data_IF_943045974035
#
_entry.id   IF_943045974035
#
_cell.length_a   1.000
_cell.length_b   1.000
_cell.length_c   1.000
_cell.angle_alpha   90.00
_cell.angle_beta   90.00
_cell.angle_gamma   90.00
#
_symmetry.space_group_name_H-M   'P 1'
#
loop_
_entity.id
_entity.type
_entity.pdbx_description
1 polymer ?
#
# COMPACT_ATOMS: atom_id res chain seq x y z
N UNK A 1 9.98 6.77 -32.84
CA UNK A 1 9.87 7.63 -31.51
C UNK A 1 10.75 6.53 -30.24
N UNK A 2 12.10 6.70 -30.03
CA UNK A 2 12.86 5.75 -29.12
C UNK A 2 12.27 6.42 -27.42
N UNK A 3 10.82 5.39 -27.43
CA UNK A 3 9.99 5.46 -26.02
C UNK A 3 11.85 5.19 -24.99
N UNK A 4 11.94 6.54 -24.21
CA UNK A 4 13.16 6.20 -22.98
C UNK A 4 12.55 5.44 -22.12
N UNK A 5 12.43 4.22 -22.15
CA UNK A 5 12.24 3.37 -20.89
C UNK A 5 12.69 3.54 -20.08
N UNK A 6 13.95 3.86 -19.79
CA UNK A 6 14.87 3.92 -18.58
C UNK A 6 14.92 5.86 -18.30
N UNK A 7 13.97 5.70 -17.32
CA UNK A 7 13.96 7.35 -17.08
C UNK A 7 14.48 7.01 -15.28
N UNK A 8 15.40 7.95 -14.84
CA UNK A 8 15.79 7.81 -13.08
C UNK A 8 13.99 7.17 -12.19
N UNK A 9 13.26 7.90 -12.52
CA UNK A 9 12.04 7.59 -11.40
C UNK A 9 11.55 6.15 -12.31
N UNK A 10 11.31 5.57 -13.69
CA UNK A 10 11.06 3.91 -13.75
C UNK A 10 12.26 2.91 -13.24
N UNK A 11 13.81 3.36 -13.01
CA UNK A 11 14.42 2.92 -12.04
C UNK A 11 14.26 2.62 -10.82
N UNK A 12 13.87 3.61 -10.03
CA UNK A 12 13.36 3.58 -9.12
C UNK A 12 12.05 2.42 -8.74
N UNK A 13 11.02 2.90 -9.39
CA UNK A 13 10.10 2.16 -9.10
C UNK A 13 10.35 0.00 -9.73
N UNK A 14 11.24 0.22 -10.35
CA UNK A 14 11.34 -1.33 -10.72
C UNK A 14 12.25 -1.73 -9.23
N UNK A 15 13.27 -0.64 -8.70
CA UNK A 15 14.46 -1.24 -7.65
C UNK A 15 13.26 -1.64 -6.86
N UNK A 16 12.06 -0.49 -6.68
CA UNK A 16 11.17 -0.90 -5.34
C UNK A 16 10.50 -2.29 -5.49
N UNK A 17 10.08 -2.60 -6.68
CA UNK A 17 9.74 -4.11 -6.93
C UNK A 17 10.40 -5.09 -6.78
N UNK A 18 11.73 -4.75 -6.89
CA UNK A 18 13.00 -5.55 -6.42
C UNK A 18 12.84 -6.21 -4.54
N UNK A 19 12.86 -5.20 -3.94
CA UNK A 19 12.73 -4.76 -2.41
C UNK A 19 11.66 -5.90 -2.11
N UNK A 20 10.37 -5.96 -2.69
CA UNK A 20 9.41 -6.73 -2.65
C UNK A 20 9.58 -7.81 -2.13
N UNK A 21 10.48 -9.35 -3.22
CA UNK A 21 10.66 -10.39 -1.89
C UNK A 21 11.95 -10.66 -1.55
N UNK A 22 12.92 -9.62 -1.58
CA UNK A 22 13.49 -9.49 -0.53
C UNK A 22 13.19 -9.39 0.92
N UNK A 23 12.20 -8.29 0.72
CA UNK A 23 11.60 -7.89 2.04
C UNK A 23 10.73 -8.94 2.71
N UNK A 24 10.16 -9.82 1.91
CA UNK A 24 9.27 -11.47 1.84
C UNK A 24 10.11 -12.39 2.44
N UNK A 25 11.29 -12.86 1.50
CA UNK A 25 12.12 -13.70 2.19
C UNK A 25 13.04 -13.23 3.41
N UNK A 26 13.34 -12.20 3.92
CA UNK A 26 13.71 -11.72 5.18
C UNK A 26 13.05 -11.79 6.39
N UNK A 27 11.63 -11.52 6.32
CA UNK A 27 10.26 -11.44 6.68
C UNK A 27 10.37 -12.90 7.70
N UNK A 28 10.53 -13.75 6.53
CA UNK A 28 10.24 -15.46 6.19
C UNK A 28 11.32 -15.83 7.19
N UNK A 29 12.19 -16.08 6.98
CA UNK A 29 13.78 -16.23 7.29
C UNK A 29 14.00 -15.67 9.40
N UNK A 30 13.12 -14.61 9.61
CA UNK A 30 13.22 -13.83 10.82
C UNK A 30 14.23 -13.40 10.53
N UNK A 31 14.76 -12.68 9.75
CA UNK A 31 15.99 -11.57 9.87
C UNK A 31 15.20 -10.28 10.02
N UNK A 32 14.10 -10.09 11.00
CA UNK A 32 14.19 -8.67 10.68
C UNK A 32 14.27 -7.35 10.78
N UNK A 33 15.70 -7.24 11.34
CA UNK A 33 16.82 -6.24 11.26
C UNK A 33 16.99 -5.72 9.79
N UNK A 34 16.94 -7.06 9.02
CA UNK A 34 17.04 -6.68 7.62
C UNK A 34 15.63 -6.26 6.61
N UNK A 35 14.93 -6.85 7.09
CA UNK A 35 13.19 -6.63 6.77
C UNK A 35 13.23 -5.28 6.96
N UNK A 36 13.60 -4.77 7.75
CA UNK A 36 13.42 -3.37 8.52
C UNK A 36 14.44 -2.18 7.38
N UNK A 37 15.80 -2.69 7.39
CA UNK A 37 16.31 -1.85 6.67
C UNK A 37 15.74 -1.56 5.02
N UNK A 38 15.48 -2.83 4.51
CA UNK A 38 14.83 -2.88 3.00
C UNK A 38 13.42 -1.82 3.30
N UNK A 39 12.56 -2.11 4.11
CA UNK A 39 11.38 -1.19 4.33
C UNK A 39 11.61 -0.01 4.32
N UNK A 40 12.80 0.18 5.25
CA UNK A 40 13.05 2.21 5.35
C UNK A 40 13.70 2.04 4.03
N UNK A 41 14.65 1.07 3.24
CA UNK A 41 15.22 1.88 1.97
C UNK A 41 14.12 1.97 0.72
N UNK A 42 12.80 1.31 0.71
CA UNK A 42 12.03 1.29 -0.09
C UNK A 42 11.11 2.45 0.09
N UNK A 43 10.97 3.13 1.04
CA UNK A 43 10.07 4.02 1.72
C UNK A 43 10.69 5.35 0.87
N UNK A 44 12.16 5.06 1.38
CA UNK A 44 12.86 6.37 1.21
C UNK A 44 13.55 6.45 -0.25
N UNK A 45 13.53 5.30 -1.27
CA UNK A 45 13.29 5.16 -2.43
C UNK A 45 12.09 5.79 -3.27
N UNK A 46 10.99 5.57 -2.89
CA UNK A 46 9.45 6.34 -2.82
C UNK A 46 9.59 8.02 -2.87
N UNK A 47 9.92 8.35 -1.72
CA UNK A 47 10.22 9.87 -1.02
C UNK A 47 11.04 10.45 -2.42
N UNK A 48 12.17 9.63 -2.81
CA UNK A 48 13.15 10.05 -3.66
C UNK A 48 12.25 10.18 -5.35
N UNK A 49 12.22 9.53 -5.61
CA UNK A 49 11.57 9.01 -7.11
C UNK A 49 10.14 9.89 -6.90
N UNK A 50 9.20 10.38 -6.35
CA UNK A 50 8.58 11.29 -6.23
C UNK A 50 8.81 12.33 -6.07
N UNK A 51 10.36 13.20 -5.92
CA UNK A 51 10.43 14.70 -5.88
C UNK A 51 11.09 14.42 -6.65
N UNK A 52 11.59 13.67 -7.35
CA UNK A 52 12.66 13.63 -8.47
C UNK A 52 11.77 13.58 -9.80
N UNK A 53 10.92 13.11 -10.08
CA UNK A 53 9.65 12.86 -11.12
C UNK A 53 9.37 14.43 -11.30
N UNK A 54 8.70 14.78 -9.97
CA UNK A 54 8.33 16.13 -9.56
C UNK A 54 9.02 17.53 -10.48
N UNK A 55 10.56 17.66 -10.10
CA UNK A 55 11.65 18.29 -10.04
C UNK A 55 12.02 18.27 -11.65
N UNK A 56 11.97 16.69 -12.39
CA UNK A 56 12.58 17.30 -13.46
C UNK A 56 10.97 16.76 -14.62
N UNK A 57 10.12 16.55 -13.91
CA UNK A 57 8.65 17.01 -15.27
C UNK A 57 9.24 15.59 -15.97
N UNK A 58 9.76 14.59 -15.73
CA UNK A 58 9.69 13.43 -16.46
C UNK A 58 9.33 12.52 -16.06
N UNK A 59 7.98 12.02 -16.00
CA UNK A 59 7.02 11.40 -15.55
C UNK A 59 6.60 10.92 -16.76
N UNK A 60 6.69 9.58 -16.67
CA UNK A 60 6.08 8.34 -17.57
C UNK A 60 4.88 7.95 -18.07
N UNK A 61 4.28 7.91 -18.82
CA UNK A 61 3.09 7.17 -18.91
C UNK A 61 2.86 5.32 -17.94
N UNK A 62 4.36 4.60 -18.06
CA UNK A 62 4.33 3.34 -17.63
C UNK A 62 5.06 3.59 -15.99
N UNK A 63 5.85 4.41 -15.97
CA UNK A 63 5.99 4.73 -14.06
C UNK A 63 4.57 5.11 -13.56
N UNK A 64 4.10 6.19 -13.67
CA UNK A 64 2.63 6.50 -13.00
C UNK A 64 1.68 5.29 -13.32
N UNK A 65 1.78 4.37 -14.36
CA UNK A 65 0.99 2.98 -14.00
C UNK A 65 1.23 2.15 -13.16
N UNK A 66 2.72 1.67 -12.78
CA UNK A 66 3.52 1.04 -11.76
C UNK A 66 3.77 1.14 -10.46
N UNK A 67 3.60 2.68 -10.48
CA UNK A 67 4.21 3.40 -8.96
C UNK A 67 2.70 2.56 -8.22
N UNK A 68 1.65 2.76 -8.18
CA UNK A 68 0.68 2.60 -7.26
C UNK A 68 0.42 0.60 -7.36
N UNK A 69 0.97 0.29 -8.56
CA UNK A 69 0.90 -1.42 -8.48
C UNK A 69 1.84 -1.78 -6.99
N UNK A 70 3.42 -1.19 -7.11
CA UNK A 70 4.60 -1.58 -6.49
C UNK A 70 4.22 -1.35 -5.45
N UNK A 71 3.61 -0.36 -5.04
CA UNK A 71 2.95 -0.02 -3.44
C UNK A 71 1.96 -0.89 -2.71
N UNK A 72 0.88 -1.49 -3.25
CA UNK A 72 0.03 -2.24 -3.21
C UNK A 72 0.48 -3.62 -3.25
N UNK A 73 1.69 -4.19 -3.90
CA UNK A 73 2.35 -5.73 -4.34
C UNK A 73 3.24 -5.11 -2.81
N UNK A 74 4.06 -4.29 -2.29
CA UNK A 74 5.06 -4.07 -1.21
C UNK A 74 4.26 -4.38 -0.10
N UNK A 75 2.54 -3.83 0.10
CA UNK A 75 1.74 -3.58 1.65
C UNK A 75 1.54 -4.62 1.60
N UNK A 76 1.02 -5.27 0.48
CA UNK A 76 0.02 -6.91 0.98
C UNK A 76 1.06 -7.95 0.94
N UNK A 77 2.41 -8.12 0.10
CA UNK A 77 3.60 -8.98 0.60
C UNK A 77 3.66 -9.04 2.05
N UNK A 78 3.74 -7.28 3.09
CA UNK A 78 4.11 -7.37 3.96
C UNK A 78 3.23 -8.22 5.12
N UNK A 79 1.90 -7.26 4.51
CA UNK A 79 0.80 -8.36 5.60
C UNK A 79 0.91 -9.90 5.76
N UNK A 80 0.48 -10.13 4.69
CA UNK A 80 0.85 -11.72 4.05
C UNK A 80 2.28 -12.29 4.87
N UNK A 81 3.17 -11.37 4.57
CA UNK A 81 4.65 -12.19 4.97
C UNK A 81 4.68 -12.12 6.84
N UNK A 82 3.78 -11.24 7.51
CA UNK A 82 4.17 -10.71 9.18
C UNK A 82 3.00 -11.88 9.27
N UNK A 83 1.95 -11.79 8.79
CA UNK A 83 0.93 -12.96 9.28
C UNK A 83 1.23 -14.30 9.30
N UNK A 84 1.68 -14.65 8.00
CA UNK A 84 2.65 -16.09 7.97
C UNK A 84 3.38 -16.30 9.37
N UNK A 85 4.08 -15.32 9.75
CA UNK A 85 4.95 -15.28 11.08
C UNK A 85 4.32 -14.87 11.83
N UNK A 86 2.89 -15.09 12.11
CA UNK A 86 2.20 -14.99 13.52
C UNK A 86 2.39 -13.25 13.93
N UNK A 87 3.38 -12.09 13.42
CA UNK A 87 3.57 -11.39 13.90
C UNK A 87 2.36 -9.91 13.96
N UNK A 88 1.82 -10.47 13.07
CA UNK A 88 0.35 -9.76 12.50
C UNK A 88 -0.55 -10.86 12.78
N UNK A 89 -2.10 -10.60 12.87
CA UNK A 89 -3.49 -11.51 13.05
C UNK A 89 -3.40 -11.84 11.44
N UNK A 90 -4.19 -12.80 11.31
CA UNK A 90 -4.97 -13.58 10.09
C UNK A 90 -6.00 -12.26 10.02
N UNK A 91 -6.93 -12.32 10.81
CA UNK A 91 -8.19 -11.40 10.69
C UNK A 91 -7.88 -9.86 10.26
N UNK A 92 -6.67 -9.26 10.88
CA UNK A 92 -6.69 -7.95 10.45
C UNK A 92 -5.90 -8.05 8.44
N UNK A 93 -5.00 -9.21 7.97
CA UNK A 93 -4.18 -8.90 6.99
C UNK A 93 -5.83 -9.32 5.97
N UNK A 94 -6.69 -10.09 5.97
CA UNK A 94 -7.53 -10.09 5.19
C UNK A 94 -8.77 -8.73 5.09
N UNK A 95 -8.97 -8.23 6.35
CA UNK A 95 -9.41 -6.89 5.88
C UNK A 95 -9.28 -5.67 5.15
N UNK A 96 -7.51 -5.96 5.29
CA UNK A 96 -6.55 -4.66 4.37
C UNK A 96 -6.92 -5.49 2.74
N UNK A 97 -6.26 -6.18 3.09
CA UNK A 97 -6.79 -6.74 1.28
C UNK A 97 -7.71 -7.07 0.70
N UNK A 98 -8.93 -7.40 1.43
CA UNK A 98 -10.25 -7.50 0.77
C UNK A 98 -10.58 -6.08 0.29
N UNK A 99 -10.36 -5.05 1.43
CA UNK A 99 -10.11 -3.50 1.25
C UNK A 99 -9.96 -3.27 -0.08
N UNK A 100 -8.34 -3.33 0.17
CA UNK A 100 -7.29 -2.86 -1.16
C UNK A 100 -8.27 -3.81 -2.63
N UNK A 101 -8.54 -4.78 -2.29
CA UNK A 101 -9.20 -5.54 -3.56
C UNK A 101 -10.64 -5.09 -4.30
N UNK A 102 -11.55 -4.54 -3.39
CA UNK A 102 -12.77 -3.95 -3.41
C UNK A 102 -12.70 -2.58 -4.17
N UNK A 103 -11.57 -1.71 -3.68
CA UNK A 103 -11.37 -0.70 -4.19
C UNK A 103 -10.73 -0.94 -5.69
N UNK A 104 -10.34 -1.61 -6.30
CA UNK A 104 -9.71 -1.66 -7.68
C UNK A 104 -10.66 -2.68 -8.11
N UNK A 105 -11.09 -3.63 -8.32
CA UNK A 105 -12.11 -4.25 -8.56
C UNK A 105 -13.38 -2.99 -9.27
N UNK A 106 -13.75 -2.04 -7.63
CA UNK A 106 -14.95 -1.17 -8.06
C UNK A 106 -14.79 0.07 -9.29
N UNK A 107 -13.04 0.25 -8.89
CA UNK A 107 -12.31 1.24 -9.90
C UNK A 107 -12.41 0.87 -11.34
N UNK A 108 -12.15 -0.33 -11.36
CA UNK A 108 -12.43 -1.36 -12.96
C UNK A 108 -13.38 -1.53 -13.41
N UNK A 109 -14.19 -1.54 -13.06
CA UNK A 109 -15.73 -1.57 -13.40
C UNK A 109 -16.79 -0.72 -13.36
N UNK A 110 -16.41 0.49 -12.85
CA UNK A 110 -16.53 1.97 -12.99
C UNK A 110 -16.07 2.57 -14.70
N UNK A 111 -14.70 2.21 -14.77
CA UNK A 111 -13.94 2.39 -15.60
C UNK A 111 -14.20 2.33 -16.88
N UNK A 112 -15.01 0.49 -16.65
CA UNK A 112 -15.70 -0.05 -17.88
C UNK A 112 -16.91 0.30 -18.51
N UNK A 113 -17.53 0.57 -17.41
CA UNK A 113 -19.24 1.07 -17.59
C UNK A 113 -19.39 2.28 -17.86
N UNK A 114 -18.50 3.35 -17.34
CA UNK A 114 -18.74 4.41 -17.41
C UNK A 114 -17.65 5.46 -18.47
N UNK A 115 -17.10 4.86 -18.57
CA UNK A 115 -15.66 5.55 -19.52
C UNK A 115 -14.83 6.14 -18.12
N UNK A 116 -13.73 6.48 -18.34
CA UNK A 116 -12.19 6.82 -17.40
C UNK A 116 -12.98 7.42 -16.24
N UNK A 117 -13.41 8.10 -15.17
CA UNK A 117 -13.71 8.83 -14.48
C UNK A 117 -12.56 9.00 -13.48
N UNK A 118 -11.51 9.53 -13.19
CA UNK A 118 -10.64 9.63 -12.03
C UNK A 118 -11.84 9.38 -10.78
N UNK A 119 -11.46 8.42 -10.23
CA UNK A 119 -12.36 8.35 -8.88
C UNK A 119 -11.38 9.32 -7.80
N UNK A 120 -11.23 10.10 -7.40
CA UNK A 120 -10.62 11.05 -6.21
C UNK A 120 -10.68 10.15 -4.76
N UNK A 121 -9.42 9.47 -4.01
CA UNK A 121 -9.41 8.67 -2.61
C UNK A 121 -10.31 9.52 -1.64
N UNK A 122 -10.59 9.42 -1.39
CA UNK A 122 -11.70 10.13 -0.22
C UNK A 122 -10.24 10.07 1.72
N UNK A 123 -10.59 11.02 1.82
CA UNK A 123 -9.98 11.06 3.48
C UNK A 123 -9.70 9.94 4.31
N UNK A 124 -10.36 9.30 4.07
CA UNK A 124 -10.43 8.35 4.86
C UNK A 124 -9.57 7.27 4.77
N UNK A 125 -9.76 6.96 2.57
CA UNK A 125 -8.80 5.96 2.26
C UNK A 125 -7.80 6.30 2.76
N UNK A 126 -7.41 7.52 2.23
CA UNK A 126 -5.74 7.90 2.89
C UNK A 126 -5.09 7.82 3.98
N UNK A 127 -6.46 8.10 4.97
CA UNK A 127 -5.59 7.87 6.54
C UNK A 127 -5.48 6.57 7.14
N UNK A 128 -6.34 5.55 6.41
CA UNK A 128 -6.51 4.37 6.14
C UNK A 128 -4.67 3.63 5.79
N UNK A 129 -4.49 3.49 4.89
CA UNK A 129 -3.23 3.64 4.26
C UNK A 129 -1.81 4.32 4.51
N UNK A 130 -2.32 5.30 5.36
CA UNK A 130 -0.78 5.70 6.59
C UNK A 130 -1.69 5.28 7.21
N UNK A 131 -2.03 4.94 8.16
CA UNK A 131 -1.85 3.26 9.16
C UNK A 131 -1.49 2.52 9.01
N UNK A 132 -2.01 1.72 7.73
CA UNK A 132 -1.68 0.55 7.44
C UNK A 132 0.29 0.15 7.08
N UNK A 133 0.83 1.57 6.72
CA UNK A 133 2.01 1.46 6.56
C UNK A 133 2.69 1.55 8.18
N UNK A 134 1.72 2.20 9.00
CA UNK A 134 2.44 2.70 10.22
C UNK A 134 2.50 1.22 10.80
N UNK A 135 1.41 0.51 10.70
CA UNK A 135 1.35 -1.18 11.31
C UNK A 135 2.27 -2.14 10.75
N UNK A 136 2.73 -2.06 9.63
CA UNK A 136 3.78 -2.65 9.17
C UNK A 136 5.30 -2.41 9.81
N UNK A 137 5.38 -1.41 9.56
CA UNK A 137 6.38 -0.58 10.20
C UNK A 137 6.90 -1.75 11.58
N UNK A 138 5.96 -0.47 12.68
CA UNK A 138 5.84 -1.03 14.01
C UNK A 138 5.85 -2.63 14.08
N UNK A 139 5.13 -3.39 13.35
CA UNK A 139 5.11 -4.84 13.69
C UNK A 139 6.54 -5.57 13.05
N UNK A 140 7.34 -4.89 12.15
CA UNK A 140 8.40 -5.25 11.72
C UNK A 140 9.60 -4.89 12.78
N UNK A 141 9.25 -3.46 13.35
CA UNK A 141 9.84 -3.05 14.45
C UNK A 141 10.28 -4.09 15.82
N UNK A 142 9.13 -4.37 16.17
CA UNK A 142 8.55 -5.18 17.17
C UNK A 142 9.81 -6.23 17.22
N UNK A 143 9.23 -6.75 15.78
CA UNK A 143 9.80 -8.73 15.46
C UNK A 143 11.88 -7.97 15.40
N UNK A 144 12.07 -6.99 15.06
CA UNK A 144 13.55 -6.87 14.87
C UNK A 144 14.22 -6.17 16.90
N UNK A 145 13.13 -5.95 17.36
CA UNK A 145 13.76 -5.81 18.98
C UNK A 145 14.18 -4.53 18.87
N UNK A 146 13.39 -3.59 18.26
CA UNK A 146 13.96 -2.58 18.31
C UNK A 146 13.49 -1.44 19.47
N UNK A 147 14.33 -1.18 20.79
CA UNK A 147 14.27 -0.69 21.89
C UNK A 147 12.90 0.37 21.80
N UNK A 148 12.21 0.57 22.89
CA UNK A 148 10.98 1.35 22.64
C UNK A 148 9.67 1.02 22.22
N UNK A 149 9.63 -0.18 21.25
CA UNK A 149 8.44 -0.53 20.32
C UNK A 149 7.82 -2.02 21.46
N UNK A 150 6.93 -1.54 22.06
CA UNK A 150 6.63 -2.93 22.92
C UNK A 150 5.16 -3.61 21.94
N UNK A 151 4.36 -4.88 22.46
CA UNK A 151 3.47 -5.37 21.70
C UNK A 151 2.07 -4.90 21.74
N UNK A 152 2.08 -3.92 23.15
CA UNK A 152 0.47 -3.11 23.30
C UNK A 152 0.87 -2.23 21.63
N UNK A 153 1.79 -1.78 20.76
CA UNK A 153 1.96 -0.52 20.07
C UNK A 153 1.38 -1.15 18.94
N UNK A 154 2.07 -2.42 18.50
CA UNK A 154 1.45 -3.41 17.48
C UNK A 154 0.26 -4.00 17.32
N UNK A 155 -0.65 -3.97 18.42
CA UNK A 155 -2.13 -4.30 18.72
C UNK A 155 -2.72 -2.95 19.07
N UNK A 156 -2.26 -1.39 19.07
CA UNK A 156 -3.00 -0.28 19.28
C UNK A 156 -3.19 0.35 17.74
N UNK A 157 -2.31 -0.14 17.00
CA UNK A 157 -1.88 0.68 15.54
C UNK A 157 -2.63 -0.99 14.49
N UNK A 158 -2.84 -1.87 15.08
CA UNK A 158 -3.54 -3.13 14.07
C UNK A 158 -4.89 -3.05 14.40
N UNK A 159 -5.62 -2.82 15.05
CA UNK A 159 -6.76 -2.18 15.66
C UNK A 159 -7.25 -0.89 14.85
N UNK A 160 -6.44 0.31 15.15
CA UNK A 160 -6.39 1.10 14.81
C UNK A 160 -6.45 0.93 13.03
N UNK A 161 -5.72 0.12 12.46
CA UNK A 161 -6.09 0.07 10.79
C UNK A 161 -7.19 -1.02 10.83
N UNK A 162 -7.33 -1.79 11.27
CA UNK A 162 -8.63 -2.37 11.35
C UNK A 162 -9.67 -1.30 11.12
N UNK A 163 -10.14 -0.46 12.13
CA UNK A 163 -10.61 0.00 12.24
C UNK A 163 -11.13 1.48 10.97
N UNK A 164 -10.12 1.70 11.12
CA UNK A 164 -9.90 2.96 9.50
C UNK A 164 -10.10 2.11 8.27
N UNK A 165 -9.74 1.11 7.82
CA UNK A 165 -9.52 0.41 7.00
C UNK A 165 -11.78 -0.07 6.66
N UNK A 166 -12.25 -0.76 8.14
CA UNK A 166 -13.71 -0.60 7.76
C UNK A 166 -14.37 0.64 7.51
N UNK A 167 -14.09 1.68 7.86
CA UNK A 167 -15.11 3.08 7.99
C UNK A 167 -14.41 3.20 6.64
N UNK A 168 -13.24 3.07 6.19
CA UNK A 168 -13.14 3.65 4.85
C UNK A 168 -13.64 2.98 3.57
N UNK A 169 -14.04 1.46 3.87
CA UNK A 169 -14.94 0.67 3.27
C UNK A 169 -16.72 0.57 3.50
N UNK A 170 -17.17 0.91 4.36
CA UNK A 170 -18.56 1.55 4.16
C UNK A 170 -18.49 2.92 4.16
N UNK A 171 -17.76 3.72 4.10
CA UNK A 171 -17.71 5.40 3.60
C UNK A 171 -17.99 5.16 1.78
N UNK A 172 -16.84 4.13 1.50
CA UNK A 172 -17.12 3.80 0.08
C UNK A 172 -18.32 3.58 -0.35
N UNK A 173 -18.87 2.07 0.11
CA UNK A 173 -20.17 1.86 -0.43
C UNK A 173 -21.55 2.93 -0.16
N UNK A 174 -21.46 3.61 1.14
CA UNK A 174 -22.37 4.40 0.81
C UNK A 174 -22.08 5.97 -0.50
N UNK A 175 -20.77 6.20 -0.59
CA UNK A 175 -20.60 7.14 -1.79
C UNK A 175 -21.03 6.27 -3.26
N UNK A 176 -20.75 5.03 -3.47
CA UNK A 176 -21.10 4.21 -4.38
C UNK A 176 -22.66 4.04 -4.59
N UNK A 177 -23.23 4.19 -3.59
CA UNK A 177 -24.86 3.87 -3.47
C UNK A 177 -25.70 5.16 -4.28
N UNK A 178 -25.07 6.25 -3.57
CA UNK A 178 -25.55 7.62 -3.62
C UNK A 178 -25.59 8.16 -5.23
N UNK A 179 -24.02 7.50 -5.96
CA UNK A 179 -23.92 8.30 -7.08
C UNK A 179 -24.83 7.03 -8.16
N UNK A 180 -25.19 5.91 -7.87
CA UNK A 180 -26.13 5.02 -8.58
C UNK A 180 -27.92 5.22 -8.59
N UNK A 181 -28.23 5.78 -6.94
CA UNK A 181 -29.20 5.96 -6.75
C UNK A 181 -29.81 7.27 -7.48
N UNK A 182 -28.80 8.16 -8.25
CA UNK A 182 -29.62 9.54 -9.39
C UNK A 182 -29.30 8.83 -10.59
N UNK A 183 -29.15 8.01 -11.38
CA UNK A 183 -29.25 7.69 -12.89
C UNK A 183 -30.05 6.62 -12.86
N UNK A 184 -31.00 6.08 -12.18
CA UNK A 184 -32.17 5.55 -12.33
C UNK A 184 -33.53 5.78 -11.76
N UNK A 185 -33.74 6.88 -11.87
CA UNK A 185 -35.24 7.80 -11.57
C UNK A 185 -35.23 8.39 -13.18
#
# INVERSE_FOLDING_TARGET
MTSRILTPANQITILRLAFIPFFAILVVDQRYRGALAVLVAAAFSDMIDGIVARLLKQETPLGVALDPIADKLLMTTAYLALAFREALPWWLTIIVISRDAAIIITALLISLVAGYRPFYPTALGKASTVVQVLTVFVAVSFQAHVPFVVRGLVRTFAYLAAALTIASGIHYGMVVRKRYGQHGG
#
